data_IF_442824028340
#
_entry.id   IF_442824028340
#
_cell.length_a   1.000
_cell.length_b   1.000
_cell.length_c   1.000
_cell.angle_alpha   90.00
_cell.angle_beta   90.00
_cell.angle_gamma   90.00
#
_symmetry.space_group_name_H-M   'P 1'
#
loop_
_entity.id
_entity.type
_entity.pdbx_description
1 polymer ?
#
# COMPACT_ATOMS: atom_id res chain seq x y z
N UNK A 1 24.25 -24.27 -33.90
CA UNK A 1 24.38 -24.91 -32.47
C UNK A 1 24.00 -23.62 -31.50
N UNK A 2 22.46 -23.91 -30.94
CA UNK A 2 22.05 -22.79 -29.85
C UNK A 2 22.11 -23.77 -28.33
N UNK A 3 22.60 -23.63 -27.63
CA UNK A 3 22.34 -23.64 -25.53
C UNK A 3 21.40 -22.71 -25.35
N UNK A 4 20.03 -23.77 -25.37
CA UNK A 4 18.39 -23.45 -24.58
C UNK A 4 18.40 -23.65 -23.31
N UNK A 5 19.12 -24.03 -22.70
CA UNK A 5 18.88 -24.80 -21.38
C UNK A 5 20.34 -25.17 -20.57
N UNK A 6 19.96 -24.40 -19.12
CA UNK A 6 21.18 -24.28 -18.46
C UNK A 6 21.49 -25.73 -18.24
N UNK A 7 23.07 -26.25 -18.11
CA UNK A 7 23.96 -27.06 -17.78
C UNK A 7 24.78 -27.37 -18.82
N UNK A 8 25.49 -28.43 -18.66
CA UNK A 8 26.67 -29.09 -19.41
C UNK A 8 26.54 -29.82 -20.99
N UNK A 9 26.99 -29.63 -22.00
CA UNK A 9 27.32 -29.75 -23.02
C UNK A 9 28.48 -30.64 -23.12
N UNK A 10 28.14 -32.19 -23.53
CA UNK A 10 29.41 -32.79 -24.08
C UNK A 10 29.13 -32.98 -25.96
N UNK A 11 30.35 -32.24 -26.61
CA UNK A 11 29.98 -32.25 -28.34
C UNK A 11 31.31 -33.07 -28.36
N UNK A 12 31.13 -34.23 -29.11
CA UNK A 12 32.10 -35.23 -29.84
C UNK A 12 32.46 -35.17 -31.09
N UNK A 13 33.73 -35.37 -31.81
CA UNK A 13 34.25 -34.37 -33.01
C UNK A 13 34.96 -36.57 -33.23
N UNK A 14 34.59 -36.86 -34.62
CA UNK A 14 35.76 -38.30 -35.02
C UNK A 14 35.39 -37.47 -36.80
N UNK A 15 36.63 -37.54 -36.94
CA UNK A 15 37.29 -37.67 -38.41
C UNK A 15 37.65 -38.79 -39.12
N UNK A 16 37.27 -39.03 -40.54
CA UNK A 16 37.65 -39.88 -41.47
C UNK A 16 38.76 -39.33 -42.58
N UNK A 17 39.82 -40.00 -42.57
CA UNK A 17 40.31 -40.08 -43.68
C UNK A 17 39.99 -40.47 -45.11
N UNK A 18 39.05 -41.03 -45.30
CA UNK A 18 38.43 -41.83 -45.91
C UNK A 18 38.65 -43.93 -46.24
N UNK A 19 39.40 -43.89 -45.51
CA UNK A 19 39.76 -44.62 -44.40
C UNK A 19 39.52 -45.51 -43.52
N UNK A 20 39.59 -45.29 -42.11
CA UNK A 20 39.95 -45.04 -41.00
C UNK A 20 38.70 -43.70 -40.03
N UNK A 21 37.94 -44.28 -38.95
CA UNK A 21 37.91 -43.68 -38.52
C UNK A 21 38.73 -42.87 -37.26
N UNK A 22 39.17 -41.87 -36.93
CA UNK A 22 40.37 -41.34 -35.51
C UNK A 22 39.08 -42.09 -34.31
N UNK A 23 40.32 -41.63 -33.33
CA UNK A 23 39.52 -42.04 -32.07
C UNK A 23 38.89 -40.60 -31.46
N UNK A 24 37.24 -40.76 -30.86
CA UNK A 24 37.17 -39.80 -30.24
C UNK A 24 37.34 -39.19 -29.84
N UNK A 25 36.89 -37.47 -30.07
CA UNK A 25 37.97 -36.62 -29.19
C UNK A 25 36.55 -35.64 -28.54
N UNK A 26 36.41 -35.24 -27.64
CA UNK A 26 35.09 -34.63 -26.95
C UNK A 26 35.63 -32.89 -26.21
N UNK A 27 34.51 -31.76 -26.75
CA UNK A 27 34.93 -30.78 -26.32
C UNK A 27 33.53 -30.46 -24.67
N UNK A 28 33.82 -30.17 -23.86
CA UNK A 28 32.42 -29.72 -22.81
C UNK A 28 32.34 -28.12 -23.23
N UNK A 29 31.10 -27.56 -23.08
CA UNK A 29 30.31 -26.27 -22.97
C UNK A 29 29.39 -27.01 -21.65
N UNK A 30 29.51 -25.41 -20.94
CA UNK A 30 29.13 -25.31 -19.53
C UNK A 30 28.36 -23.87 -20.24
N UNK A 31 27.07 -23.46 -19.53
CA UNK A 31 26.29 -22.34 -18.95
C UNK A 31 27.19 -21.69 -18.00
N UNK A 32 26.69 -20.65 -17.48
CA UNK A 32 27.23 -20.05 -16.48
C UNK A 32 25.71 -19.48 -15.80
N UNK A 33 26.07 -19.43 -14.73
CA UNK A 33 24.51 -18.90 -14.01
C UNK A 33 24.63 -17.26 -14.21
N UNK A 34 22.75 -17.63 -14.48
CA UNK A 34 22.32 -15.70 -15.06
C UNK A 34 21.70 -15.13 -13.56
N UNK A 35 22.19 -13.86 -13.39
CA UNK A 35 21.04 -13.15 -12.04
C UNK A 35 19.28 -13.36 -12.54
N UNK A 36 18.78 -13.84 -11.23
CA UNK A 36 17.30 -13.76 -11.25
C UNK A 36 16.61 -12.30 -11.69
N UNK A 37 15.87 -11.83 -11.84
CA UNK A 37 15.14 -10.57 -12.22
C UNK A 37 13.87 -10.87 -11.43
N UNK A 38 13.66 -9.42 -10.02
CA UNK A 38 13.02 -9.50 -9.68
C UNK A 38 11.73 -8.14 -10.42
N UNK A 39 10.64 -8.85 -9.56
CA UNK A 39 9.00 -8.33 -10.42
C UNK A 39 8.63 -7.63 -8.96
N UNK A 40 8.47 -6.90 -8.55
CA UNK A 40 7.59 -6.41 -7.27
C UNK A 40 6.63 -6.20 -7.57
N UNK A 41 5.63 -5.94 -9.01
CA UNK A 41 4.56 -5.76 -9.06
C UNK A 41 4.34 -4.27 -9.16
N UNK A 42 3.15 -3.24 -9.41
CA UNK A 42 3.00 -2.12 -9.88
C UNK A 42 2.45 -1.44 -8.83
N UNK A 43 2.49 0.17 -8.64
CA UNK A 43 2.39 0.72 -7.61
C UNK A 43 0.52 0.56 -7.41
N UNK A 44 0.48 0.54 -6.22
CA UNK A 44 -0.81 0.38 -5.59
C UNK A 44 -1.43 1.64 -4.64
N UNK A 45 -2.73 1.86 -5.06
CA UNK A 45 -3.35 3.14 -4.24
C UNK A 45 -4.55 2.55 -3.35
N UNK A 46 -4.57 2.81 -2.17
CA UNK A 46 -5.25 2.14 -1.28
C UNK A 46 -5.95 3.11 0.19
N UNK A 47 -6.58 3.10 1.30
CA UNK A 47 -7.05 3.90 1.79
C UNK A 47 -6.46 3.31 3.56
N UNK A 48 -6.48 4.28 4.00
CA UNK A 48 -5.93 3.80 5.68
C UNK A 48 -6.45 2.31 6.44
N UNK A 49 -5.86 1.79 7.08
CA UNK A 49 -6.59 1.08 7.42
C UNK A 49 -6.76 -0.71 6.50
N UNK A 50 -6.68 -0.14 5.64
CA UNK A 50 -6.41 -1.68 4.41
C UNK A 50 -5.47 -2.53 4.32
N UNK A 51 -5.16 -3.49 4.61
CA UNK A 51 -4.46 -4.90 3.92
C UNK A 51 -4.00 -4.96 2.76
N UNK A 52 -2.79 -4.70 2.41
CA UNK A 52 -1.87 -4.61 1.40
C UNK A 52 -1.39 -5.63 0.83
N UNK A 53 -1.56 -6.39 -0.18
CA UNK A 53 -1.41 -7.79 -0.80
C UNK A 53 -0.57 -7.22 -1.59
N UNK A 54 1.05 -7.90 -1.67
CA UNK A 54 1.94 -7.54 -2.72
C UNK A 54 2.36 -9.23 -3.51
N UNK A 55 2.85 -8.95 -4.66
CA UNK A 55 3.08 -10.03 -5.14
C UNK A 55 4.16 -10.25 -6.17
N UNK A 56 5.10 -10.89 -5.75
CA UNK A 56 6.16 -10.79 -6.29
C UNK A 56 6.26 -12.53 -7.76
N UNK A 57 5.53 -12.87 -7.77
CA UNK A 57 5.21 -13.85 -9.06
C UNK A 57 5.49 -13.61 -10.10
N UNK A 58 5.64 -12.61 -10.38
CA UNK A 58 6.46 -11.69 -12.05
C UNK A 58 7.71 -12.20 -11.45
N UNK A 59 8.74 -12.29 -10.50
CA UNK A 59 10.07 -12.79 -10.90
C UNK A 59 10.16 -13.63 -11.63
N UNK A 60 11.60 -13.42 -12.31
CA UNK A 60 11.62 -14.77 -13.13
C UNK A 60 13.37 -14.78 -13.06
N UNK A 61 13.53 -16.36 -13.62
CA UNK A 61 15.61 -16.60 -14.07
C UNK A 61 15.31 -17.50 -15.11
N UNK A 62 16.26 -16.67 -16.41
CA UNK A 62 16.25 -17.32 -17.45
C UNK A 62 16.80 -18.72 -16.98
N UNK A 63 17.88 -19.06 -16.70
CA UNK A 63 18.20 -20.24 -16.15
C UNK A 63 17.11 -21.67 -15.80
N UNK A 64 15.92 -21.32 -15.14
CA UNK A 64 14.65 -21.64 -14.71
C UNK A 64 15.32 -21.84 -13.39
N UNK A 65 15.91 -21.37 -12.91
CA UNK A 65 16.91 -21.64 -10.73
C UNK A 65 15.30 -21.31 -10.34
N UNK A 66 14.75 -22.09 -8.69
CA UNK A 66 14.18 -21.78 -8.22
C UNK A 66 14.28 -20.44 -7.31
N UNK A 67 13.44 -19.86 -7.42
CA UNK A 67 13.67 -18.46 -6.80
C UNK A 67 13.19 -18.26 -5.19
N UNK A 68 13.81 -17.77 -4.33
CA UNK A 68 13.63 -17.50 -3.05
C UNK A 68 13.56 -15.84 -2.95
N UNK A 69 12.61 -15.47 -2.02
CA UNK A 69 12.24 -13.89 -1.99
C UNK A 69 12.51 -13.26 -0.73
N UNK A 70 12.72 -11.83 -0.51
CA UNK A 70 13.29 -11.16 0.50
C UNK A 70 12.65 -9.71 0.05
N UNK A 71 12.02 -9.50 0.83
CA UNK A 71 10.91 -8.66 0.64
C UNK A 71 11.40 -7.35 2.03
N UNK A 72 11.28 -6.00 1.76
CA UNK A 72 11.51 -5.49 3.04
C UNK A 72 10.39 -3.76 2.69
N UNK A 73 9.89 -3.32 3.37
CA UNK A 73 9.58 -1.82 3.56
C UNK A 73 10.56 -1.01 4.08
N UNK A 74 11.24 -0.36 3.33
CA UNK A 74 12.34 0.63 2.87
C UNK A 74 12.09 2.18 2.90
N UNK A 75 10.42 2.40 3.25
CA UNK A 75 10.51 3.74 3.61
C UNK A 75 8.84 3.65 3.79
N UNK A 76 8.26 4.58 5.20
CA UNK A 76 7.19 4.70 5.85
C UNK A 76 6.70 5.88 6.34
N UNK A 77 5.48 6.39 6.22
CA UNK A 77 5.49 7.62 7.03
C UNK A 77 5.80 7.24 8.44
N UNK A 78 5.91 8.48 8.68
CA UNK A 78 6.07 9.31 10.08
C UNK A 78 4.86 8.68 11.30
N UNK A 79 5.12 7.75 12.29
CA UNK A 79 4.60 7.16 13.17
C UNK A 79 4.12 5.92 12.86
N UNK A 80 3.83 5.24 11.54
CA UNK A 80 3.51 3.85 11.42
C UNK A 80 4.86 2.81 11.65
N UNK A 81 3.32 1.65 11.97
CA UNK A 81 4.40 0.43 12.88
C UNK A 81 4.27 -0.61 11.77
N UNK A 82 3.62 -0.43 10.47
CA UNK A 82 3.53 -1.46 8.98
C UNK A 82 4.54 -2.00 9.37
N UNK A 83 4.12 -3.76 8.96
CA UNK A 83 5.59 -4.65 9.18
C UNK A 83 4.59 -5.83 8.22
N UNK A 84 5.99 -6.35 7.43
CA UNK A 84 5.15 -7.30 6.17
C UNK A 84 4.95 -8.92 7.78
N UNK A 85 3.88 -9.26 7.11
CA UNK A 85 3.64 -10.65 7.55
C UNK A 85 4.18 -12.23 7.18
N UNK A 86 5.27 -12.02 6.38
CA UNK A 86 6.52 -12.81 6.19
C UNK A 86 7.25 -12.26 4.88
N UNK A 87 8.65 -11.40 5.24
CA UNK A 87 9.19 -11.64 4.36
C UNK A 87 9.88 -12.07 2.94
N UNK A 88 9.90 -13.74 3.02
CA UNK A 88 10.26 -14.33 2.41
C UNK A 88 9.44 -15.09 1.41
N UNK A 89 8.15 -14.84 1.83
CA UNK A 89 7.12 -15.65 0.74
C UNK A 89 6.38 -14.62 -0.48
N UNK A 90 6.28 -15.31 -1.42
CA UNK A 90 5.57 -15.09 -3.01
C UNK A 90 4.90 -13.87 -2.45
N UNK A 91 3.81 -13.92 -1.69
CA UNK A 91 2.31 -12.66 -1.43
C UNK A 91 2.70 -12.57 -0.20
N UNK A 92 3.51 -11.52 -0.10
CA UNK A 92 3.04 -11.32 1.79
C UNK A 92 2.43 -10.66 1.83
N UNK A 93 1.40 -9.81 3.13
CA UNK A 93 0.30 -8.52 3.27
C UNK A 93 1.28 -7.84 4.71
N UNK A 94 0.94 -6.60 4.52
CA UNK A 94 0.87 -6.01 5.01
C UNK A 94 -0.61 -4.40 5.43
N UNK A 95 -0.42 -4.37 7.14
CA UNK A 95 -1.34 -3.48 7.00
C UNK A 95 -0.64 -1.84 6.58
N UNK A 96 -1.77 -0.98 6.31
CA UNK A 96 -1.71 0.40 5.77
C UNK A 96 -2.07 1.23 7.18
N UNK A 97 -1.28 1.42 8.05
CA UNK A 97 -1.89 2.44 9.29
C UNK A 97 -1.64 3.77 9.61
N UNK A 98 -1.16 4.30 8.64
CA UNK A 98 -0.79 5.78 8.86
C UNK A 98 -0.66 6.58 7.11
N UNK A 99 -1.49 7.65 6.99
CA UNK A 99 -1.67 8.04 5.93
C UNK A 99 -0.34 8.68 4.96
N UNK A 100 0.26 8.26 3.92
CA UNK A 100 1.10 8.62 3.17
C UNK A 100 1.80 7.50 2.45
N UNK A 101 3.03 7.69 1.87
CA UNK A 101 3.89 6.85 0.58
C UNK A 101 4.30 5.45 1.37
N UNK A 102 4.53 4.11 1.24
CA UNK A 102 5.25 3.16 1.58
C UNK A 102 5.86 3.08 0.26
N UNK A 103 7.45 2.75 0.56
CA UNK A 103 7.92 2.02 -0.60
C UNK A 103 8.51 0.76 -0.35
N UNK A 104 8.15 -0.05 -0.57
CA UNK A 104 8.49 -1.69 -0.79
C UNK A 104 9.59 -2.08 -1.85
N UNK A 105 10.23 -2.66 -1.35
CA UNK A 105 11.28 -3.79 -1.89
C UNK A 105 11.54 -4.61 -2.16
N UNK A 106 11.75 -5.60 -3.34
CA UNK A 106 11.99 -6.99 -3.47
C UNK A 106 12.98 -6.91 -3.79
N UNK A 107 13.44 -8.19 -3.42
CA UNK A 107 15.15 -8.88 -4.11
C UNK A 107 14.51 -10.75 -4.06
N UNK A 108 15.23 -11.12 -5.18
CA UNK A 108 14.92 -12.66 -5.48
C UNK A 108 16.62 -12.96 -5.29
N UNK A 109 16.72 -14.17 -5.22
CA UNK A 109 18.05 -15.27 -5.08
C UNK A 109 17.70 -16.36 -5.50
N UNK A 110 18.56 -17.03 -6.56
CA UNK A 110 18.37 -18.35 -7.44
C UNK A 110 19.08 -19.15 -6.84
N UNK A 111 19.50 -18.95 -5.59
CA UNK A 111 20.84 -19.98 -4.84
C UNK A 111 22.03 -19.63 -4.84
N UNK A 112 22.08 -18.80 -5.82
CA UNK A 112 23.71 -18.40 -6.28
C UNK A 112 23.74 -17.24 -5.95
N UNK A 113 23.03 -16.48 -6.76
CA UNK A 113 23.23 -14.48 -6.69
C UNK A 113 22.14 -14.02 -6.65
N UNK A 114 21.86 -12.54 -5.90
CA UNK A 114 20.44 -11.97 -6.15
C UNK A 114 20.12 -11.27 -7.46
N UNK A 115 19.06 -10.82 -7.29
CA UNK A 115 18.77 -10.20 -8.24
C UNK A 115 19.05 -8.58 -8.05
N UNK A 116 19.12 -7.95 -8.75
CA UNK A 116 19.10 -6.46 -8.77
C UNK A 116 17.49 -5.87 -8.23
N UNK A 117 17.63 -5.32 -6.82
CA UNK A 117 16.38 -4.73 -6.24
C UNK A 117 15.31 -4.12 -7.01
N UNK A 118 13.88 -4.59 -6.77
CA UNK A 118 12.97 -3.89 -7.44
C UNK A 118 11.54 -3.40 -6.50
N UNK A 119 11.51 -2.01 -6.84
CA UNK A 119 10.06 -1.47 -5.61
C UNK A 119 9.39 -1.27 -6.66
N UNK A 120 8.34 -1.20 -5.30
CA UNK A 120 6.79 -0.47 -6.24
C UNK A 120 6.67 0.71 -4.46
N UNK A 121 5.65 1.48 -5.03
CA UNK A 121 5.16 2.30 -4.26
C UNK A 121 3.85 1.84 -3.62
N UNK A 122 3.19 1.99 -2.49
CA UNK A 122 1.81 2.05 -1.95
C UNK A 122 1.45 3.31 -1.73
N UNK A 123 0.36 3.92 -2.09
CA UNK A 123 -0.23 5.45 -1.30
C UNK A 123 -1.20 5.15 -1.31
N UNK A 124 -1.58 6.07 -0.22
CA UNK A 124 -3.01 6.49 0.70
C UNK A 124 -3.39 7.52 -0.38
N UNK A 125 -5.01 6.91 -0.37
CA UNK A 125 -5.81 7.80 -0.83
C UNK A 125 -7.06 8.87 0.14
N UNK A 126 -6.97 9.67 0.17
CA UNK A 126 -8.21 10.57 0.87
C UNK A 126 -9.26 10.40 1.06
N UNK A 127 -9.38 9.99 2.54
CA UNK A 127 -10.81 9.54 2.79
C UNK A 127 -11.91 10.14 3.38
N UNK A 128 -13.08 10.43 3.19
CA UNK A 128 -13.88 11.11 3.89
C UNK A 128 -14.29 11.33 5.36
N UNK A 129 -14.07 12.52 5.80
CA UNK A 129 -14.28 12.63 6.97
C UNK A 129 -15.74 12.32 7.77
N UNK A 130 -15.90 11.45 8.68
CA UNK A 130 -16.74 11.42 9.45
C UNK A 130 -17.35 12.80 10.55
N UNK A 131 -18.64 13.68 10.33
CA UNK A 131 -19.05 14.46 11.09
C UNK A 131 -19.87 14.41 12.22
N UNK A 132 -19.98 14.66 13.40
CA UNK A 132 -20.20 14.41 14.68
C UNK A 132 -20.58 15.94 15.39
N UNK A 133 -22.22 16.02 15.57
CA UNK A 133 -22.83 17.23 15.63
C UNK A 133 -22.97 17.20 17.17
N UNK A 134 -22.84 15.76 17.94
CA UNK A 134 -23.19 15.44 19.52
C UNK A 134 -24.87 15.30 19.33
N UNK A 135 -24.97 14.86 20.70
CA UNK A 135 -26.59 14.23 21.31
C UNK A 135 -27.21 15.49 21.07
N UNK A 136 -29.11 15.60 20.74
CA UNK A 136 -29.87 16.07 20.83
C UNK A 136 -29.93 16.87 22.36
N UNK A 137 -29.81 18.15 22.79
CA UNK A 137 -30.36 18.92 23.81
C UNK A 137 -31.39 18.99 24.10
N UNK A 138 -31.88 19.36 25.56
CA UNK A 138 -33.37 19.75 25.85
C UNK A 138 -33.22 20.87 26.99
N UNK A 139 -33.55 22.21 26.55
CA UNK A 139 -33.12 23.79 27.35
C UNK A 139 -34.42 24.19 27.09
N UNK A 140 -34.58 25.47 28.15
CA UNK A 140 -35.52 26.00 28.30
C UNK A 140 -35.03 27.27 27.15
N UNK A 141 -36.52 27.96 26.68
CA UNK A 141 -36.59 29.38 26.17
C UNK A 141 -35.34 30.43 26.99
N UNK A 142 -34.76 31.09 25.96
CA UNK A 142 -33.46 32.12 26.14
C UNK A 142 -32.38 31.52 27.66
N UNK A 143 -32.19 30.05 27.08
CA UNK A 143 -30.82 29.26 27.62
C UNK A 143 -29.80 29.83 26.41
N UNK A 144 -28.52 30.01 26.48
CA UNK A 144 -27.49 29.20 25.86
C UNK A 144 -27.04 27.95 25.64
N UNK A 145 -27.13 27.33 24.33
CA UNK A 145 -26.85 25.88 24.14
C UNK A 145 -25.55 26.19 23.33
N UNK A 146 -24.72 25.60 23.86
CA UNK A 146 -22.99 24.64 23.11
C UNK A 146 -23.34 23.69 22.61
N UNK A 147 -23.01 24.33 21.38
CA UNK A 147 -22.95 22.95 20.25
C UNK A 147 -21.47 22.22 20.46
N UNK A 148 -21.34 21.08 19.96
CA UNK A 148 -20.02 20.25 20.37
C UNK A 148 -19.88 19.51 18.92
N UNK A 149 -18.68 20.12 17.96
CA UNK A 149 -18.37 19.16 16.47
C UNK A 149 -17.07 18.60 16.87
N UNK A 150 -16.46 18.34 17.94
CA UNK A 150 -15.22 17.54 18.46
C UNK A 150 -15.14 15.99 18.51
N UNK A 151 -16.48 15.69 18.39
CA UNK A 151 -16.08 13.89 17.78
C UNK A 151 -16.51 14.29 16.58
N UNK A 152 -15.92 14.85 15.76
CA UNK A 152 -15.84 14.53 14.49
C UNK A 152 -14.69 14.19 14.23
N UNK A 153 -14.39 13.34 13.20
CA UNK A 153 -13.08 12.68 12.65
C UNK A 153 -12.65 12.41 11.33
N UNK A 154 -11.56 12.54 11.29
CA UNK A 154 -11.24 12.12 9.38
C UNK A 154 -10.08 10.82 9.77
N UNK A 155 -10.25 9.49 9.12
CA UNK A 155 -9.01 8.08 9.20
C UNK A 155 -8.06 8.65 9.25
N UNK A 156 -7.67 9.08 7.97
CA UNK A 156 -6.31 10.13 7.25
C UNK A 156 -5.48 10.88 8.31
N UNK A 157 -5.87 11.40 9.37
CA UNK A 157 -5.50 12.71 10.75
C UNK A 157 -5.45 14.11 9.78
N UNK A 158 -6.78 14.02 8.98
CA UNK A 158 -6.39 15.50 8.44
C UNK A 158 -7.27 16.34 9.17
N UNK A 159 -6.62 17.72 8.97
CA UNK A 159 -7.26 18.95 10.11
C UNK A 159 -8.50 18.96 9.59
N UNK A 160 -9.23 19.09 10.08
CA UNK A 160 -10.88 19.11 10.05
C UNK A 160 -11.34 20.66 9.90
N UNK A 161 -11.96 21.49 8.98
CA UNK A 161 -12.59 22.68 9.11
C UNK A 161 -14.40 22.07 9.35
N UNK A 162 -15.03 23.32 10.15
CA UNK A 162 -16.10 23.05 10.47
C UNK A 162 -16.90 24.15 9.52
N UNK A 163 -18.85 23.48 9.64
CA UNK A 163 -19.68 24.42 9.02
C UNK A 163 -20.90 23.94 9.06
N UNK A 164 -21.47 25.17 10.45
CA UNK A 164 -22.51 24.44 10.83
C UNK A 164 -23.68 25.35 10.39
N UNK A 165 -25.16 25.05 10.26
CA UNK A 165 -26.26 25.92 9.69
C UNK A 165 -27.33 25.07 10.56
N UNK A 166 -28.58 26.39 10.77
CA UNK A 166 -29.43 26.14 11.35
C UNK A 166 -30.73 25.79 10.06
N UNK A 167 -30.84 24.75 10.15
CA UNK A 167 -31.20 23.83 9.20
C UNK A 167 -32.84 24.05 8.90
N UNK A 168 -33.50 24.38 10.97
CA UNK A 168 -35.16 24.64 10.70
C UNK A 168 -35.15 25.26 12.24
N UNK A 169 -36.08 25.79 12.46
CA UNK A 169 -36.11 27.00 13.74
C UNK A 169 -37.95 27.43 13.85
N UNK A 170 -38.57 27.24 15.33
CA UNK A 170 -39.68 27.72 15.32
C UNK A 170 -40.28 28.90 14.43
N UNK A 171 -41.28 29.10 14.29
CA UNK A 171 -41.78 30.35 13.38
C UNK A 171 -41.76 31.31 14.62
N UNK A 172 -40.70 32.52 13.55
CA UNK A 172 -40.70 34.13 14.77
C UNK A 172 -39.30 33.78 15.44
N UNK A 173 -38.59 32.52 15.42
CA UNK A 173 -37.28 32.63 15.80
C UNK A 173 -36.36 33.17 14.73
N UNK A 174 -35.73 34.11 15.88
CA UNK A 174 -34.39 35.52 15.39
C UNK A 174 -32.80 34.37 15.84
N UNK A 175 -33.08 33.23 16.11
CA UNK A 175 -32.00 32.60 17.08
C UNK A 175 -30.59 32.15 15.45
N UNK A 176 -29.87 32.33 15.77
CA UNK A 176 -28.10 32.51 15.20
C UNK A 176 -27.11 31.55 15.99
N UNK A 177 -26.15 31.12 14.81
CA UNK A 177 -25.00 30.94 15.29
C UNK A 177 -24.42 31.74 15.71
N UNK A 178 -23.38 31.84 17.15
CA UNK A 178 -22.28 32.55 17.46
C UNK A 178 -21.14 32.68 16.68
N UNK A 179 -20.77 31.40 15.78
CA UNK A 179 -19.81 31.47 14.75
C UNK A 179 -19.94 30.00 14.03
N UNK A 180 -20.67 30.33 13.33
CA UNK A 180 -20.85 28.63 12.31
C UNK A 180 -19.34 28.39 11.93
N UNK A 181 -18.25 28.41 11.88
CA UNK A 181 -17.03 28.38 11.91
C UNK A 181 -16.09 27.58 12.82
N UNK A 182 -16.73 28.06 14.22
CA UNK A 182 -16.18 27.46 15.30
C UNK A 182 -16.01 25.95 15.46
N UNK A 183 -15.46 24.77 16.15
CA UNK A 183 -15.38 23.40 16.80
C UNK A 183 -16.43 23.45 17.62
N UNK A 184 -17.02 24.28 18.33
CA UNK A 184 -17.98 24.65 18.77
C UNK A 184 -18.91 26.03 19.21
N UNK A 185 -19.64 25.93 18.32
CA UNK A 185 -20.81 27.46 18.39
C UNK A 185 -21.71 27.18 19.37
N UNK A 186 -22.29 28.44 19.78
CA UNK A 186 -23.48 28.45 20.72
C UNK A 186 -24.68 28.71 19.85
N UNK A 187 -26.21 28.45 20.25
CA UNK A 187 -27.13 29.00 20.08
C UNK A 187 -27.88 29.51 21.31
N UNK A 188 -28.78 30.73 21.05
CA UNK A 188 -29.35 30.92 21.64
C UNK A 188 -31.00 30.67 21.41
N UNK A 189 -31.60 30.25 22.21
CA UNK A 189 -32.95 29.52 21.78
C UNK A 189 -34.12 30.66 22.73
N UNK A 190 -34.78 31.08 21.48
CA UNK A 190 -35.59 32.15 21.93
C UNK A 190 -37.07 32.08 21.59
N UNK A 191 -37.12 30.69 21.09
CA UNK A 191 -39.35 30.65 20.70
C UNK A 191 -39.14 29.03 21.06
N UNK A 192 -39.80 28.66 22.13
CA UNK A 192 -40.04 26.87 22.27
C UNK A 192 -40.32 26.28 21.06
N UNK A 193 -39.97 25.21 21.27
CA UNK A 193 -39.78 24.71 19.88
C UNK A 193 -38.64 23.96 19.75
N UNK A 194 -38.52 22.95 18.07
CA UNK A 194 -37.38 22.37 17.73
C UNK A 194 -36.20 23.51 17.19
N UNK A 195 -35.31 23.06 16.80
CA UNK A 195 -34.34 23.65 16.26
C UNK A 195 -33.52 22.25 16.00
N UNK A 196 -32.67 22.80 14.55
CA UNK A 196 -32.63 21.42 13.97
C UNK A 196 -31.07 22.10 12.94
#
# INVERSE_FOLDING_TARGET
>A
FSVDVAGTYTVQLIVNDGTVNSVPNTVTISTENSAPVANAGADQAVRVNEAVQLDGSGSSDVDGDSLTFAWAIVSKPDGSSAVLSDSTVVKPVFDVDVAGNYTVQLIVNDGTVNSVPDTLTISTENSTPLSNAGAGQSVRTNDAVQLDGSGSSDVDGDSLTFTWSIVSKPGGSNATLSNSKAVKPTIRVDVAGTYT
#
